data_IF_265447599251
#
_entry.id   IF_265447599251
#
_cell.length_a   1.000
_cell.length_b   1.000
_cell.length_c   1.000
_cell.angle_alpha   90.00
_cell.angle_beta   90.00
_cell.angle_gamma   90.00
#
_symmetry.space_group_name_H-M   'P 1'
#
loop_
_entity.id
_entity.type
_entity.pdbx_description
1 polymer ?
#
# COMPACT_ATOMS: atom_id res chain seq x y z
N UNK A 1 11.85 -42.81 -47.08
CA UNK A 1 12.19 -41.36 -47.46
C UNK A 1 11.60 -40.16 -47.09
N UNK A 2 10.49 -40.42 -46.74
CA UNK A 2 9.70 -39.37 -45.97
C UNK A 2 9.55 -38.64 -44.87
N UNK A 3 10.16 -39.74 -43.44
CA UNK A 3 9.69 -39.56 -42.47
C UNK A 3 11.69 -38.93 -41.89
N UNK A 4 12.44 -38.37 -42.79
CA UNK A 4 13.97 -37.82 -42.53
C UNK A 4 13.57 -36.34 -42.89
N UNK A 5 12.16 -35.98 -44.02
CA UNK A 5 12.06 -35.16 -44.77
C UNK A 5 11.51 -34.19 -43.30
N UNK A 6 10.54 -34.98 -42.53
CA UNK A 6 9.71 -34.25 -41.66
C UNK A 6 10.47 -33.82 -40.76
N UNK A 7 10.94 -34.59 -40.09
CA UNK A 7 12.45 -34.32 -39.16
C UNK A 7 13.66 -32.93 -39.11
N UNK A 8 13.60 -33.17 -40.32
CA UNK A 8 14.25 -32.16 -40.82
C UNK A 8 13.38 -30.30 -40.69
N UNK A 9 12.29 -30.88 -41.44
CA UNK A 9 10.91 -29.67 -41.48
C UNK A 9 10.73 -29.44 -39.98
N UNK A 10 10.50 -30.02 -38.64
CA UNK A 10 10.25 -29.98 -37.70
C UNK A 10 11.31 -29.48 -37.07
N UNK A 11 12.71 -29.52 -37.30
CA UNK A 11 13.81 -29.11 -36.60
C UNK A 11 13.97 -27.24 -37.12
N UNK A 12 14.04 -26.69 -38.23
CA UNK A 12 13.85 -25.67 -38.71
C UNK A 12 12.62 -24.59 -38.67
N UNK A 13 11.54 -25.55 -37.73
CA UNK A 13 10.08 -24.76 -37.50
C UNK A 13 10.65 -24.19 -36.03
N UNK A 14 11.62 -25.50 -35.48
CA UNK A 14 11.85 -25.34 -33.76
C UNK A 14 12.76 -24.28 -33.87
N UNK A 15 13.56 -24.19 -34.33
CA UNK A 15 15.21 -22.78 -34.69
C UNK A 15 14.42 -21.68 -34.96
N UNK A 16 13.12 -21.58 -36.14
CA UNK A 16 12.54 -20.61 -36.29
C UNK A 16 12.08 -19.99 -34.66
N UNK A 17 11.28 -20.95 -34.15
CA UNK A 17 10.85 -20.13 -32.83
C UNK A 17 11.67 -19.92 -32.05
N UNK A 18 12.76 -20.57 -31.72
CA UNK A 18 13.60 -19.87 -30.66
C UNK A 18 14.22 -18.53 -31.17
N UNK A 19 14.40 -18.23 -32.52
CA UNK A 19 14.36 -16.55 -32.98
C UNK A 19 13.60 -15.72 -32.63
N UNK A 20 11.72 -15.80 -32.37
CA UNK A 20 11.24 -15.02 -32.30
C UNK A 20 11.35 -14.18 -30.57
N UNK A 21 11.97 -14.78 -29.83
CA UNK A 21 12.22 -13.64 -28.70
C UNK A 21 13.22 -13.17 -29.08
N UNK A 22 12.91 -12.16 -29.63
CA UNK A 22 13.57 -10.92 -29.67
C UNK A 22 12.74 -9.88 -29.05
N UNK A 23 13.53 -9.45 -27.76
CA UNK A 23 12.35 -8.48 -27.01
C UNK A 23 12.08 -7.33 -28.00
N UNK A 24 11.29 -6.64 -28.31
CA UNK A 24 10.99 -5.60 -28.85
C UNK A 24 11.60 -4.44 -27.72
N UNK A 25 12.75 -4.24 -27.81
CA UNK A 25 13.34 -2.91 -27.14
C UNK A 25 12.87 -0.85 -28.05
N UNK A 26 11.44 -1.51 -27.25
CA UNK A 26 10.89 0.15 -27.57
C UNK A 26 12.01 1.47 -27.46
N UNK A 27 12.17 1.62 -28.77
CA UNK A 27 13.41 2.68 -28.86
C UNK A 27 12.47 4.20 -28.22
N UNK A 28 12.48 4.14 -27.51
CA UNK A 28 12.28 5.40 -26.52
C UNK A 28 13.34 6.49 -27.12
N UNK A 29 13.35 7.59 -27.53
CA UNK A 29 14.14 8.82 -27.88
C UNK A 29 14.54 9.04 -26.28
N UNK A 30 15.46 9.21 -25.90
CA UNK A 30 15.79 9.94 -24.27
C UNK A 30 15.22 10.86 -23.78
N UNK A 31 14.04 11.27 -23.32
CA UNK A 31 13.46 12.50 -22.89
C UNK A 31 14.23 12.15 -21.31
N UNK A 32 14.80 13.26 -21.53
CA UNK A 32 16.00 13.92 -20.04
C UNK A 32 17.39 13.68 -20.41
N UNK A 33 18.59 14.09 -19.77
CA UNK A 33 19.84 14.30 -19.68
C UNK A 33 20.49 13.21 -19.24
N UNK A 34 20.02 12.18 -19.01
CA UNK A 34 20.17 10.94 -18.55
C UNK A 34 19.28 9.89 -18.50
N UNK A 35 19.50 8.15 -18.70
CA UNK A 35 19.03 7.05 -18.22
C UNK A 35 18.92 6.93 -16.80
N UNK A 36 17.86 6.75 -15.84
CA UNK A 36 18.03 6.57 -15.00
C UNK A 36 17.94 4.60 -14.63
N UNK A 37 18.72 4.41 -13.76
CA UNK A 37 19.17 3.22 -13.67
C UNK A 37 19.22 2.91 -11.99
N UNK A 38 18.85 3.63 -11.43
CA UNK A 38 18.54 3.47 -10.10
C UNK A 38 17.57 2.58 -9.17
N UNK A 39 16.32 2.80 -10.22
CA UNK A 39 15.12 1.89 -9.61
C UNK A 39 14.68 0.61 -10.41
N UNK A 40 15.37 0.13 -11.57
CA UNK A 40 14.56 -1.00 -12.06
C UNK A 40 14.31 -2.27 -10.90
N UNK A 41 15.04 -2.60 -9.94
CA UNK A 41 14.35 -4.16 -9.24
C UNK A 41 15.72 -3.42 -7.84
N UNK A 42 14.77 -3.00 -6.96
CA UNK A 42 15.79 -2.97 -5.88
C UNK A 42 15.43 -3.73 -5.39
N UNK A 43 16.10 -4.58 -4.29
CA UNK A 43 16.16 -5.60 -3.57
C UNK A 43 15.33 -5.35 -2.07
N UNK A 44 14.51 -5.98 -1.55
CA UNK A 44 14.01 -5.67 -0.32
C UNK A 44 14.97 -5.85 0.89
N UNK A 45 15.61 -4.66 1.93
CA UNK A 45 16.25 -5.76 3.01
C UNK A 45 15.63 -6.76 3.96
N UNK A 46 15.94 -7.89 3.63
CA UNK A 46 15.31 -8.94 4.96
C UNK A 46 15.01 -8.23 6.33
N UNK A 47 13.81 -8.30 7.10
CA UNK A 47 13.73 -8.15 8.39
C UNK A 47 15.21 -9.14 8.93
N UNK A 48 15.51 -8.56 9.86
CA UNK A 48 16.52 -9.59 10.94
C UNK A 48 15.65 -10.48 11.76
N UNK A 49 15.93 -11.81 11.96
CA UNK A 49 15.21 -12.75 12.55
C UNK A 49 15.53 -12.73 13.97
N UNK A 50 14.38 -12.94 14.74
CA UNK A 50 13.91 -12.54 16.08
C UNK A 50 13.77 -13.40 16.94
N UNK A 51 14.46 -14.36 17.48
CA UNK A 51 14.13 -15.57 18.41
C UNK A 51 12.77 -14.90 19.61
N UNK A 52 11.54 -16.02 19.74
CA UNK A 52 11.09 -15.77 21.11
C UNK A 52 11.47 -15.27 22.70
N UNK A 53 12.34 -16.05 22.82
CA UNK A 53 13.40 -15.57 23.86
C UNK A 53 14.34 -14.57 24.07
N UNK A 54 14.53 -13.87 23.17
CA UNK A 54 15.28 -12.57 22.69
C UNK A 54 14.06 -11.69 22.65
N UNK A 55 13.07 -11.81 22.63
CA UNK A 55 11.98 -11.02 22.97
C UNK A 55 11.27 -10.04 24.22
N UNK A 56 12.28 -8.77 24.93
CA UNK A 56 11.69 -8.98 26.02
C UNK A 56 10.46 -7.96 26.17
N UNK A 57 10.33 -7.12 25.24
CA UNK A 57 8.68 -6.59 25.70
C UNK A 57 8.30 -6.73 24.30
N UNK A 58 7.07 -6.49 23.88
CA UNK A 58 5.85 -6.85 23.06
C UNK A 58 4.51 -6.13 22.81
N UNK A 59 4.33 -5.40 22.18
CA UNK A 59 3.09 -4.67 22.14
C UNK A 59 2.50 -3.95 20.91
N UNK A 60 1.37 -4.37 20.10
CA UNK A 60 0.84 -4.60 19.47
C UNK A 60 0.13 -3.08 19.02
N UNK A 61 0.22 -2.17 18.26
CA UNK A 61 -0.52 -0.95 17.79
C UNK A 61 -1.47 -1.12 16.82
N UNK A 62 -2.57 -0.16 16.56
CA UNK A 62 -3.03 0.33 15.21
C UNK A 62 -2.54 1.65 15.78
N UNK A 63 -2.35 2.22 13.82
CA UNK A 63 -1.78 3.67 14.02
C UNK A 63 -2.59 4.06 12.73
N UNK A 64 -3.23 5.43 12.71
CA UNK A 64 -4.12 6.13 11.83
C UNK A 64 -2.84 7.17 11.16
N UNK A 65 -2.43 7.11 9.71
CA UNK A 65 -2.12 8.44 8.75
C UNK A 65 -2.72 8.95 8.64
N UNK A 66 -2.81 9.89 8.66
CA UNK A 66 -3.73 11.29 8.00
C UNK A 66 -3.06 12.22 6.51
N UNK A 67 -3.74 12.01 5.38
CA UNK A 67 -3.05 12.12 3.97
C UNK A 67 -3.07 13.77 4.08
N UNK A 68 -3.67 14.40 5.37
CA UNK A 68 -4.25 16.12 4.72
C UNK A 68 -3.04 16.62 5.89
N UNK A 69 -1.82 15.93 6.13
CA UNK A 69 -1.03 15.95 6.70
C UNK A 69 0.52 16.20 6.18
N UNK A 70 0.78 17.51 6.38
CA UNK A 70 2.72 17.85 4.88
C UNK A 70 2.65 16.73 5.17
N UNK A 71 3.76 16.32 6.27
CA UNK A 71 4.72 15.26 5.72
C UNK A 71 3.88 13.99 5.17
N UNK A 72 2.82 13.69 5.17
CA UNK A 72 2.37 12.20 4.34
C UNK A 72 2.00 12.66 2.71
N UNK A 73 2.05 13.98 2.63
CA UNK A 73 1.57 14.32 1.26
C UNK A 73 2.18 13.61 -0.03
N UNK A 74 3.48 12.77 0.40
CA UNK A 74 4.11 12.31 -0.61
C UNK A 74 3.70 10.55 -0.62
N UNK A 75 2.56 10.40 0.34
CA UNK A 75 1.74 9.03 -0.05
C UNK A 75 0.05 9.32 -0.69
N UNK A 76 -0.21 10.84 -0.67
CA UNK A 76 -1.52 10.99 -1.33
C UNK A 76 -1.29 11.49 -3.31
N UNK A 77 0.12 12.24 -3.28
CA UNK A 77 1.05 12.80 -4.58
C UNK A 77 1.32 11.69 -5.23
N UNK A 78 1.61 11.92 -6.98
CA UNK A 78 0.49 12.82 -7.12
C UNK A 78 -1.18 12.30 -7.75
N UNK A 79 -2.09 13.39 -7.89
CA UNK A 79 -3.57 13.06 -8.02
C UNK A 79 -3.46 12.38 -9.56
N UNK A 80 -2.50 12.28 -9.78
CA UNK A 80 -2.83 11.40 -11.52
C UNK A 80 -1.49 10.91 -11.71
N UNK A 81 -1.26 9.39 -12.34
CA UNK A 81 -0.15 8.77 -12.32
C UNK A 81 0.84 10.34 -13.57
N UNK A 82 1.89 10.12 -13.30
CA UNK A 82 2.95 11.07 -13.91
C UNK A 82 4.18 10.49 -14.50
N UNK A 83 4.34 10.71 -15.67
CA UNK A 83 5.62 9.90 -16.11
C UNK A 83 6.51 10.74 -16.25
N UNK A 84 7.69 10.63 -15.43
CA UNK A 84 8.84 10.81 -15.28
C UNK A 84 10.01 10.68 -15.67
N UNK A 85 11.20 11.28 -16.12
CA UNK A 85 12.19 10.56 -16.49
C UNK A 85 12.46 9.21 -16.37
N UNK A 86 12.27 8.26 -16.77
CA UNK A 86 12.77 6.85 -16.89
C UNK A 86 11.71 6.33 -15.66
N UNK A 87 10.98 6.57 -15.45
CA UNK A 87 9.54 5.86 -14.18
C UNK A 87 8.45 6.57 -14.23
N UNK A 88 7.32 6.10 -13.44
CA UNK A 88 6.25 6.58 -13.34
C UNK A 88 5.56 6.48 -12.06
N UNK A 89 5.78 8.16 -11.41
CA UNK A 89 5.08 8.12 -10.43
C UNK A 89 3.72 8.29 -10.22
N UNK A 90 3.36 7.55 -9.07
CA UNK A 90 1.36 6.93 -8.78
C UNK A 90 1.48 7.21 -7.37
N UNK A 91 0.03 7.34 -6.85
CA UNK A 91 -0.59 7.38 -5.62
C UNK A 91 0.23 5.97 -4.80
N UNK A 92 0.02 6.24 -3.41
CA UNK A 92 0.27 4.42 -3.10
C UNK A 92 -1.06 4.18 -3.13
N UNK A 93 -2.35 4.05 -3.22
CA UNK A 93 -3.39 3.67 -3.66
C UNK A 93 -3.60 3.01 -4.90
N UNK A 94 -2.83 3.52 -5.99
CA UNK A 94 -2.87 2.69 -7.17
C UNK A 94 -2.17 2.40 -7.58
N UNK A 95 -0.75 1.98 -6.89
CA UNK A 95 0.00 0.76 -6.76
C UNK A 95 -1.00 -0.34 -6.22
N UNK A 96 -1.42 0.19 -5.10
CA UNK A 96 -2.13 -1.05 -4.30
C UNK A 96 -2.98 -1.90 -4.71
N UNK A 97 -3.96 -0.86 -5.82
CA UNK A 97 -5.20 -0.98 -7.11
C UNK A 97 -4.24 -2.20 -7.73
N UNK A 98 -3.30 -1.15 -8.60
CA UNK A 98 -2.59 -2.43 -9.31
C UNK A 98 -2.22 -3.55 -9.05
N UNK A 99 -1.42 -3.44 -7.91
CA UNK A 99 -1.17 -4.89 -7.33
C UNK A 99 -1.83 -6.16 -7.05
N UNK A 100 -3.24 -5.13 -6.46
CA UNK A 100 -3.59 -6.28 -6.55
C UNK A 100 -4.56 -6.84 -7.67
N UNK A 101 -5.10 -5.75 -8.42
CA UNK A 101 -5.34 -6.55 -9.99
C UNK A 101 -4.29 -7.54 -10.99
N UNK A 102 -3.34 -7.23 -11.08
CA UNK A 102 -1.92 -8.37 -11.40
C UNK A 102 -1.71 -9.24 -10.49
N UNK A 103 -2.17 -9.26 -9.25
CA UNK A 103 -2.12 -9.99 -7.86
C UNK A 103 -1.26 -10.47 -7.33
N UNK A 104 0.10 -9.23 -7.73
CA UNK A 104 1.36 -9.48 -6.38
C UNK A 104 0.95 -8.55 -5.22
N UNK A 105 0.02 -8.39 -4.99
CA UNK A 105 -0.65 -8.40 -3.74
C UNK A 105 -1.74 -9.09 -3.17
N UNK A 106 -1.83 -9.49 -2.52
CA UNK A 106 -3.34 -9.98 -2.04
C UNK A 106 -3.86 -9.45 -0.85
N UNK A 107 -5.28 -8.90 -1.17
CA UNK A 107 -6.23 -8.67 -0.05
C UNK A 107 -6.77 -9.43 0.92
N UNK A 108 -7.13 -8.65 1.53
CA UNK A 108 -7.54 -9.50 2.94
C UNK A 108 -9.01 -8.59 3.47
N UNK A 109 -10.12 -9.25 4.14
CA UNK A 109 -11.29 -8.96 5.39
C UNK A 109 -10.71 -8.23 5.81
N UNK A 110 -9.93 -8.51 7.14
CA UNK A 110 -9.91 -8.79 8.08
C UNK A 110 -8.15 -8.61 8.72
N UNK A 111 -8.18 -7.83 9.60
CA UNK A 111 -6.32 -7.62 10.31
C UNK A 111 -6.10 -9.08 10.60
N UNK A 112 -6.56 -10.42 10.53
CA UNK A 112 -5.65 -11.10 11.17
C UNK A 112 -5.39 -12.02 9.65
N UNK A 113 -5.24 -11.50 8.23
CA UNK A 113 -4.77 -12.18 7.62
C UNK A 113 -5.28 -13.79 7.09
N UNK A 114 -6.07 -13.96 7.16
CA UNK A 114 -7.12 -15.06 7.36
C UNK A 114 -7.97 -15.56 6.31
N UNK A 115 -8.34 -14.18 5.75
CA UNK A 115 -9.38 -14.51 4.84
C UNK A 115 -8.82 -13.29 3.70
N UNK A 116 -8.64 -14.14 2.49
CA UNK A 116 -8.20 -13.52 1.37
C UNK A 116 -9.71 -13.17 0.55
N UNK A 117 -9.38 -12.06 -0.35
CA UNK A 117 -10.63 -12.05 -0.91
C UNK A 117 -10.02 -11.97 -2.67
N UNK A 118 -11.35 -12.22 -3.24
CA UNK A 118 -10.94 -12.63 -4.79
C UNK A 118 -10.58 -11.07 -5.10
N UNK A 119 -10.07 -10.66 -6.63
CA UNK A 119 -10.27 -9.62 -7.00
C UNK A 119 -10.86 -8.37 -7.49
N UNK A 120 -12.06 -9.74 -7.84
CA UNK A 120 -13.40 -8.64 -8.02
C UNK A 120 -13.93 -8.35 -6.73
N UNK A 121 -13.66 -8.89 -5.40
CA UNK A 121 -14.32 -8.78 -3.98
C UNK A 121 -13.39 -7.55 -3.62
N UNK A 122 -12.22 -7.30 -4.04
CA UNK A 122 -11.24 -6.18 -3.15
C UNK A 122 -11.72 -5.35 -4.28
N UNK A 123 -11.68 -5.06 -5.59
CA UNK A 123 -12.50 -4.00 -6.64
C UNK A 123 -13.10 -3.63 -6.55
N UNK A 124 -14.52 -4.44 -5.67
CA UNK A 124 -15.94 -3.72 -5.15
C UNK A 124 -16.00 -2.99 -3.96
N UNK A 125 -15.00 -3.31 -2.98
CA UNK A 125 -14.72 -2.90 -1.96
C UNK A 125 -13.94 -1.26 -2.19
N UNK A 126 -13.57 -1.18 -2.93
CA UNK A 126 -13.12 0.19 -3.46
C UNK A 126 -13.35 0.67 -4.52
N UNK A 127 -14.79 0.44 -4.61
CA UNK A 127 -15.74 1.12 -5.97
C UNK A 127 -16.66 1.86 -5.31
N UNK A 128 -17.78 2.81 -5.40
CA UNK A 128 -18.43 3.40 -5.10
C UNK A 128 -19.76 3.22 -6.04
N UNK A 129 -21.28 3.06 -5.69
CA UNK A 129 -21.76 2.97 -6.45
C UNK A 129 -22.16 4.30 -6.56
N UNK A 130 -22.78 4.98 -7.96
CA UNK A 130 -23.09 6.06 -8.71
C UNK A 130 -24.34 5.91 -8.90
N UNK A 131 -25.44 6.45 -8.95
CA UNK A 131 -26.68 6.85 -9.93
C UNK A 131 -26.70 7.76 -10.80
N UNK A 132 -26.91 7.50 -11.99
CA UNK A 132 -26.93 8.04 -12.90
C UNK A 132 -28.07 8.45 -13.85
N UNK A 133 -28.77 8.78 -13.93
CA UNK A 133 -30.18 9.05 -14.71
C UNK A 133 -29.71 9.19 -16.40
N UNK A 134 -29.99 7.90 -16.92
CA UNK A 134 -29.62 8.42 -18.60
C UNK A 134 -31.03 8.01 -18.98
N UNK A 135 -31.25 9.20 -20.22
CA UNK A 135 -32.11 8.99 -21.23
C UNK A 135 -32.06 7.58 -22.41
N UNK A 136 -33.39 6.74 -22.22
CA UNK A 136 -33.01 5.89 -23.11
C UNK A 136 -33.27 6.44 -24.32
N UNK A 137 -32.37 5.64 -25.65
CA UNK A 137 -32.74 6.80 -26.66
C UNK A 137 -33.74 6.37 -27.70
N UNK A 138 -34.54 4.89 -27.27
CA UNK A 138 -36.07 4.62 -27.89
C UNK A 138 -37.07 5.58 -27.33
N UNK A 139 -37.41 5.10 -25.86
CA UNK A 139 -38.66 5.64 -25.47
C UNK A 139 -38.21 7.37 -24.33
N UNK A 140 -37.39 7.76 -24.91
CA UNK A 140 -37.18 8.99 -24.10
C UNK A 140 -37.07 9.21 -22.67
N UNK A 141 -37.42 7.88 -21.66
CA UNK A 141 -37.71 8.00 -20.48
C UNK A 141 -36.52 8.04 -19.57
N UNK A 142 -36.13 8.73 -18.66
CA UNK A 142 -35.06 8.64 -17.51
C UNK A 142 -35.18 7.22 -16.91
N UNK A 143 -33.82 6.59 -17.08
CA UNK A 143 -33.89 5.23 -16.98
C UNK A 143 -32.39 5.53 -16.09
N UNK A 144 -32.77 5.31 -14.51
CA UNK A 144 -31.61 5.42 -13.57
C UNK A 144 -31.24 3.76 -13.50
N UNK A 145 -29.67 4.26 -13.87
CA UNK A 145 -28.85 3.41 -13.83
C UNK A 145 -27.90 3.22 -12.75
N UNK A 146 -27.33 2.27 -12.28
CA UNK A 146 -26.50 2.46 -10.74
C UNK A 146 -25.21 1.32 -11.43
N UNK A 147 -24.22 2.50 -11.44
CA UNK A 147 -22.60 2.02 -12.29
C UNK A 147 -21.73 2.17 -10.57
N UNK A 148 -21.02 1.24 -10.78
CA UNK A 148 -19.57 1.40 -9.90
C UNK A 148 -18.85 1.32 -10.77
N UNK A 149 -18.22 3.11 -9.84
CA UNK A 149 -17.15 3.73 -10.16
C UNK A 149 -15.58 3.10 -9.17
N UNK A 150 -14.69 2.88 -9.78
CA UNK A 150 -13.75 2.82 -9.11
C UNK A 150 -13.17 3.97 -8.03
N UNK A 151 -12.74 3.80 -6.53
CA UNK A 151 -12.42 4.81 -6.15
C UNK A 151 -10.89 4.81 -6.46
N UNK A 152 -11.05 6.57 -6.57
CA UNK A 152 -9.27 7.44 -7.27
C UNK A 152 -9.12 7.94 -5.57
N UNK A 153 -7.61 8.60 -6.21
CA UNK A 153 -6.81 8.75 -4.89
C UNK A 153 -7.24 10.01 -4.37
N UNK A 154 -8.12 10.97 -4.66
CA UNK A 154 -8.81 12.12 -4.13
C UNK A 154 -9.69 11.57 -2.96
N UNK A 155 -10.52 10.35 -3.06
CA UNK A 155 -11.12 10.21 -2.25
C UNK A 155 -10.46 9.31 -1.01
N UNK A 156 -9.04 9.01 -0.93
CA UNK A 156 -8.82 8.63 -0.02
C UNK A 156 -8.12 9.47 1.10
N UNK A 157 -8.33 9.23 2.29
CA UNK A 157 -8.33 10.33 3.43
C UNK A 157 -7.31 9.66 4.02
N UNK A 158 -6.91 8.37 4.48
CA UNK A 158 -5.57 7.82 5.30
C UNK A 158 -5.44 6.32 4.89
N UNK A 159 -4.62 5.89 5.72
CA UNK A 159 -3.78 4.88 5.99
C UNK A 159 -3.65 4.36 7.24
N UNK A 160 -4.67 2.94 7.72
CA UNK A 160 -4.04 2.49 8.84
C UNK A 160 -3.49 1.48 9.05
N UNK A 161 -2.23 1.32 9.73
CA UNK A 161 -1.17 0.60 10.07
C UNK A 161 -1.57 -0.45 11.02
N UNK A 162 -1.45 -1.97 11.24
CA UNK A 162 -1.23 -2.44 11.87
C UNK A 162 0.45 -2.98 12.44
N UNK A 163 0.93 -2.56 13.60
CA UNK A 163 2.13 -2.54 14.18
C UNK A 163 2.57 -3.54 15.03
N UNK A 164 3.58 -4.04 15.06
CA UNK A 164 4.46 -4.81 16.45
C UNK A 164 5.46 -4.22 16.66
N UNK A 165 5.44 -3.52 18.07
CA UNK A 165 6.88 -2.91 18.48
C UNK A 165 7.30 -4.00 19.60
N UNK A 166 8.61 -4.21 19.42
CA UNK A 166 9.29 -5.08 20.22
C UNK A 166 10.56 -4.84 21.07
N UNK A 167 11.12 -5.30 21.81
CA UNK A 167 12.52 -4.63 22.62
C UNK A 167 13.39 -6.40 22.32
N UNK A 168 14.45 -5.80 21.12
CA UNK A 168 14.98 -7.64 20.47
C UNK A 168 16.04 -7.16 21.75
N UNK A 169 16.62 -7.94 22.67
CA UNK A 169 17.79 -7.95 23.81
C UNK A 169 19.55 -7.93 22.97
N UNK A 170 19.39 -9.16 22.44
CA UNK A 170 20.35 -9.13 21.40
C UNK A 170 21.01 -8.05 21.04
N UNK A 171 20.09 -7.22 20.44
CA UNK A 171 20.53 -5.80 19.57
C UNK A 171 20.46 -4.63 20.68
N UNK A 172 19.85 -5.04 22.13
CA UNK A 172 19.28 -3.95 22.75
C UNK A 172 18.54 -2.52 22.14
N UNK A 173 17.63 -2.61 21.21
CA UNK A 173 17.07 -1.84 20.34
C UNK A 173 15.18 -1.80 20.48
N UNK A 174 15.13 -1.13 20.33
CA UNK A 174 13.00 -1.09 20.06
C UNK A 174 13.17 -1.29 18.36
N UNK A 175 12.53 -2.18 17.90
CA UNK A 175 12.01 -2.40 16.29
C UNK A 175 10.76 -2.27 16.22
N UNK A 176 10.01 -1.70 14.88
CA UNK A 176 8.88 -1.82 14.61
C UNK A 176 8.87 -2.42 13.52
N UNK A 177 7.85 -2.99 13.64
CA UNK A 177 7.32 -3.96 12.14
C UNK A 177 6.15 -3.80 11.73
N UNK A 178 5.89 -3.22 10.68
CA UNK A 178 4.64 -3.05 9.85
C UNK A 178 4.37 -4.39 9.84
N UNK A 179 3.03 -4.91 10.04
CA UNK A 179 1.93 -6.44 9.91
C UNK A 179 1.50 -6.18 8.60
N UNK A 180 0.69 -4.92 8.71
CA UNK A 180 -0.67 -4.64 7.96
C UNK A 180 -0.89 -2.86 7.37
N UNK A 181 -1.23 -2.96 6.76
CA UNK A 181 -1.93 -1.61 5.97
C UNK A 181 -3.29 -1.72 5.24
N UNK A 182 -3.92 -0.80 5.84
CA UNK A 182 -5.61 -0.72 4.92
C UNK A 182 -5.47 0.73 4.97
N UNK A 183 -5.94 0.95 3.28
CA UNK A 183 -6.22 2.12 2.93
C UNK A 183 -8.12 2.86 3.44
N UNK A 184 -7.92 4.12 3.80
CA UNK A 184 -9.35 4.90 4.91
C UNK A 184 -9.63 5.46 3.59
N UNK A 185 -11.06 5.43 3.28
CA UNK A 185 -11.48 6.28 2.03
C UNK A 185 -12.82 6.91 2.34
N UNK A 186 -13.17 7.58 1.82
CA UNK A 186 -14.28 8.34 2.04
C UNK A 186 -15.30 8.38 0.52
N UNK A 187 -16.44 7.37 1.32
CA UNK A 187 -17.84 7.50 -0.33
C UNK A 187 -18.69 8.38 -0.40
N UNK A 188 -19.43 8.89 -1.12
CA UNK A 188 -20.29 9.47 -1.42
C UNK A 188 -21.55 8.73 -0.82
N UNK A 189 -22.71 10.09 -0.46
CA UNK A 189 -24.08 8.59 -0.41
C UNK A 189 -24.57 9.38 -1.70
N UNK A 190 -26.07 8.73 -2.26
CA UNK A 190 -26.90 8.96 -2.98
C UNK A 190 -26.43 11.00 -2.95
N UNK A 191 -27.31 11.04 -2.31
CA UNK A 191 -27.54 13.22 -1.56
C UNK A 191 -26.15 13.09 -1.87
N UNK A 192 -25.32 13.17 -2.40
CA UNK A 192 -24.12 14.11 -2.22
C UNK A 192 -23.87 14.08 -0.62
N UNK A 193 -23.93 13.77 0.31
CA UNK A 193 -23.04 14.30 1.64
C UNK A 193 -21.80 12.93 1.25
N UNK A 194 -21.06 13.19 2.06
CA UNK A 194 -20.05 12.19 2.13
C UNK A 194 -20.11 11.26 3.78
N UNK A 195 -19.72 10.39 3.35
CA UNK A 195 -19.89 9.71 4.47
C UNK A 195 -19.10 8.93 5.38
N UNK A 196 -19.23 8.81 6.31
CA UNK A 196 -18.15 8.21 7.28
C UNK A 196 -17.10 7.42 6.61
N UNK A 197 -15.94 7.73 7.02
CA UNK A 197 -15.01 7.44 7.24
C UNK A 197 -14.86 5.70 7.01
N UNK A 198 -14.30 4.72 5.72
CA UNK A 198 -14.32 3.54 6.39
C UNK A 198 -13.30 2.73 5.55
N UNK A 199 -13.07 1.76 6.51
CA UNK A 199 -12.03 0.69 5.99
C UNK A 199 -11.38 -0.23 4.57
N UNK A 200 -11.24 0.02 3.35
CA UNK A 200 -11.49 -0.74 2.40
C UNK A 200 -10.84 -2.51 2.65
N UNK A 201 -9.64 -2.88 2.29
CA UNK A 201 -9.05 -4.02 2.83
C UNK A 201 -7.82 -4.20 3.21
N UNK A 202 -7.21 -5.12 4.17
CA UNK A 202 -5.79 -5.64 4.64
C UNK A 202 -5.16 -5.72 3.54
N UNK A 203 -3.79 -5.36 3.46
CA UNK A 203 -2.98 -6.04 2.92
C UNK A 203 -1.54 -6.14 3.94
N UNK A 204 -1.25 -7.45 3.51
CA UNK A 204 -0.10 -8.26 4.77
C UNK A 204 1.16 -7.25 4.05
N UNK A 205 1.70 -6.65 4.92
CA UNK A 205 2.57 -5.82 4.52
C UNK A 205 3.84 -6.33 4.13
N UNK A 206 4.58 -6.89 4.78
CA UNK A 206 5.47 -7.77 4.51
C UNK A 206 5.61 -8.36 3.17
N UNK A 207 4.44 -8.51 2.56
CA UNK A 207 4.42 -9.03 1.14
C UNK A 207 4.04 -7.37 0.11
N UNK A 208 3.51 -6.69 0.26
CA UNK A 208 3.50 -5.12 0.02
C UNK A 208 5.06 -4.72 -0.28
N UNK A 209 5.91 -4.67 0.56
CA UNK A 209 7.77 -4.58 0.88
C UNK A 209 8.66 -4.99 -0.83
N UNK A 210 8.01 -5.85 -1.67
CA UNK A 210 8.46 -5.84 -2.63
C UNK A 210 7.58 -5.30 -3.95
N UNK A 211 6.59 -5.05 -3.20
CA UNK A 211 5.99 -4.02 -4.81
C UNK A 211 6.43 -2.92 -4.33
N UNK A 212 6.62 -2.04 -3.34
CA UNK A 212 6.35 -0.53 -2.61
C UNK A 212 8.29 -0.79 -3.02
N UNK A 213 8.97 -1.84 -3.09
CA UNK A 213 10.63 -1.33 -3.04
C UNK A 213 10.83 -0.84 -4.50
N UNK A 214 9.75 -0.73 -5.44
CA UNK A 214 9.92 -0.43 -6.87
C UNK A 214 9.39 0.57 -7.61
N UNK A 215 8.62 1.15 -6.27
CA UNK A 215 7.86 2.16 -6.89
C UNK A 215 8.85 3.28 -6.06
N UNK A 216 8.97 4.54 -6.23
CA UNK A 216 9.40 5.88 -5.81
C UNK A 216 8.71 6.69 -5.37
N UNK A 217 8.75 7.56 -4.40
CA UNK A 217 8.43 8.06 -3.18
C UNK A 217 8.79 9.48 -4.29
N UNK A 218 7.61 10.69 -3.83
CA UNK A 218 7.67 11.99 -4.46
C UNK A 218 8.84 12.59 -3.09
N UNK A 219 9.91 13.58 -3.43
CA UNK A 219 10.84 14.19 -2.30
C UNK A 219 10.73 15.47 -2.92
N UNK A 220 10.25 16.34 -2.04
CA UNK A 220 10.73 18.01 -2.38
C UNK A 220 11.73 18.68 -2.15
N UNK A 221 12.60 17.95 -2.15
CA UNK A 221 14.03 18.46 -1.35
C UNK A 221 15.15 18.27 -2.39
N UNK A 222 14.92 17.10 -3.42
CA UNK A 222 15.81 16.69 -4.51
C UNK A 222 15.05 15.51 -5.43
N UNK A 223 14.72 15.92 -6.71
CA UNK A 223 14.26 14.94 -7.66
C UNK A 223 15.34 14.08 -8.03
N UNK A 224 16.65 13.87 -8.12
CA UNK A 224 17.73 13.00 -8.44
C UNK A 224 17.63 11.84 -7.48
N UNK A 225 17.85 12.32 -6.36
CA UNK A 225 17.79 10.94 -5.38
C UNK A 225 16.08 10.88 -4.46
N UNK A 226 15.82 9.91 -5.12
CA UNK A 226 14.23 9.50 -4.57
C UNK A 226 14.53 8.27 -3.66
N UNK A 227 13.53 8.31 -2.70
CA UNK A 227 13.40 6.94 -1.96
C UNK A 227 11.94 6.54 -2.19
N UNK A 228 12.17 4.94 -1.94
CA UNK A 228 11.05 4.36 -2.44
C UNK A 228 9.81 4.27 -1.06
N UNK A 229 8.64 3.78 -1.61
CA UNK A 229 7.89 3.50 -0.66
C UNK A 229 8.27 2.37 0.36
N UNK A 230 8.81 1.51 0.16
CA UNK A 230 9.78 0.55 1.42
C UNK A 230 10.23 1.65 2.25
N UNK A 231 11.40 2.19 1.63
CA UNK A 231 11.79 3.35 2.58
C UNK A 231 11.40 4.23 3.51
N UNK A 232 10.46 4.68 2.58
CA UNK A 232 9.66 5.60 3.85
C UNK A 232 9.00 5.32 4.71
N UNK A 233 8.40 3.83 4.58
CA UNK A 233 7.27 3.38 5.55
C UNK A 233 8.51 2.60 6.47
N UNK A 234 9.77 2.23 6.03
CA UNK A 234 11.33 1.69 6.90
C UNK A 234 11.88 2.57 7.90
N UNK A 235 11.78 4.17 7.40
CA UNK A 235 12.72 5.14 8.23
C UNK A 235 11.45 5.40 8.68
N UNK A 236 10.32 5.14 8.57
CA UNK A 236 8.83 6.35 9.26
C UNK A 236 9.12 7.44 9.19
N UNK A 237 9.28 7.83 7.84
CA UNK A 237 9.36 9.26 7.39
C UNK A 237 7.95 9.99 6.91
N UNK A 238 6.59 9.26 7.92
CA UNK A 238 5.55 9.93 7.86
C UNK A 238 4.87 10.27 9.51
N UNK A 239 3.69 10.97 9.82
CA UNK A 239 3.02 11.54 10.69
C UNK A 239 1.99 10.25 11.21
N UNK A 240 1.83 9.62 11.76
CA UNK A 240 0.39 9.35 12.35
C UNK A 240 -0.04 9.51 13.98
N UNK A 241 -1.24 9.17 14.08
CA UNK A 241 -1.48 8.58 15.53
C UNK A 241 -2.23 7.15 15.66
N UNK A 242 -1.74 7.03 17.34
CA UNK A 242 -2.40 5.60 17.67
C UNK A 242 -3.88 5.82 17.68
N UNK A 243 -4.55 4.56 17.01
CA UNK A 243 -6.26 4.18 17.14
C UNK A 243 -6.99 3.40 18.07
N UNK A 244 -5.98 2.18 18.43
CA UNK A 244 -5.88 1.25 18.88
C UNK A 244 -4.68 0.55 19.97
N UNK A 245 -4.62 0.15 20.93
CA UNK A 245 -3.80 -0.32 21.24
C UNK A 245 -3.73 -1.96 22.24
N UNK A 246 -2.92 -3.10 22.02
CA UNK A 246 -3.15 -4.51 22.61
C UNK A 246 -3.27 -3.72 24.26
N UNK A 247 -4.63 -3.95 24.97
CA UNK A 247 -4.63 -4.14 26.35
C UNK A 247 -5.86 -5.13 26.69
N UNK A 248 -6.24 -5.49 28.16
CA UNK A 248 -6.87 -6.14 28.99
C UNK A 248 -8.45 -5.85 28.32
N UNK A 249 -8.68 -4.41 27.65
CA UNK A 249 -10.07 -4.42 27.53
C UNK A 249 -10.21 -4.55 26.00
N UNK A 250 -9.39 -5.92 25.76
CA UNK A 250 -10.10 -6.28 24.24
C UNK A 250 -9.96 -5.27 22.97
N UNK A 251 -8.27 -5.09 23.44
CA UNK A 251 -7.86 -3.98 22.17
C UNK A 251 -8.62 -2.98 21.55
N UNK A 252 -9.49 -2.18 23.36
CA UNK A 252 -10.23 -1.41 22.10
C UNK A 252 -10.18 0.04 21.52
N UNK A 253 -10.91 0.05 20.87
CA UNK A 253 -10.47 1.62 20.46
C UNK A 253 -10.40 2.96 21.32
N UNK A 254 -9.65 3.39 20.98
CA UNK A 254 -9.37 4.78 21.47
C UNK A 254 -10.71 5.79 21.12
N UNK A 255 -11.07 5.63 20.27
CA UNK A 255 -12.46 6.54 19.88
C UNK A 255 -13.67 5.90 20.57
N UNK A 256 -13.77 4.96 21.41
CA UNK A 256 -14.86 4.21 22.28
C UNK A 256 -14.64 5.01 23.58
N UNK A 257 -13.61 5.75 24.04
CA UNK A 257 -13.83 6.13 25.37
C UNK A 257 -13.15 7.59 25.30
N UNK A 258 -12.67 8.40 24.20
CA UNK A 258 -12.19 9.23 24.52
C UNK A 258 -12.57 9.87 23.10
N UNK A 259 -12.75 11.72 23.21
CA UNK A 259 -13.43 12.01 21.66
C UNK A 259 -12.43 13.41 21.58
N UNK A 260 -12.30 14.04 20.29
CA UNK A 260 -12.06 15.36 19.76
C UNK A 260 -10.32 14.90 20.01
N UNK A 261 -10.37 15.98 20.97
CA UNK A 261 -8.37 16.38 21.01
C UNK A 261 -8.24 15.35 22.57
N UNK A 262 -8.97 14.75 23.02
CA UNK A 262 -8.69 13.87 24.29
C UNK A 262 -8.33 12.57 23.53
N UNK A 263 -8.79 12.21 22.48
CA UNK A 263 -8.32 10.96 21.78
C UNK A 263 -6.88 11.30 21.55
N UNK A 264 -6.25 12.43 20.56
CA UNK A 264 -4.94 12.43 20.92
C UNK A 264 -4.06 13.04 21.53
N UNK A 265 -4.34 13.25 23.08
CA UNK A 265 -3.20 12.91 24.02
C UNK A 265 -3.48 12.31 24.60
N UNK A 266 -4.44 11.05 24.66
CA UNK A 266 -4.68 9.79 24.80
C UNK A 266 -3.24 8.72 23.54
N UNK A 267 -3.32 9.25 22.58
CA UNK A 267 -2.57 8.64 21.48
C UNK A 267 -1.34 8.69 22.39
N UNK A 268 -0.72 9.98 22.48
CA UNK A 268 0.43 10.64 22.97
C UNK A 268 0.95 9.75 24.08
N UNK A 269 0.03 10.07 24.64
CA UNK A 269 0.46 9.21 26.13
C UNK A 269 0.69 7.50 26.26
N UNK A 270 0.09 7.28 24.99
CA UNK A 270 0.77 5.68 24.63
C UNK A 270 2.03 5.85 24.15
N UNK A 271 2.25 6.49 23.48
CA UNK A 271 3.53 6.76 22.42
C UNK A 271 4.54 6.90 23.84
N UNK A 272 4.47 8.08 24.60
CA UNK A 272 5.56 8.27 25.36
C UNK A 272 5.81 7.39 26.41
N UNK A 273 4.59 6.68 27.40
CA UNK A 273 4.97 5.23 27.63
C UNK A 273 5.55 4.05 26.69
N UNK A 274 5.36 4.16 25.85
CA UNK A 274 6.14 3.12 24.43
C UNK A 274 7.90 3.48 24.63
N UNK A 275 8.20 4.89 24.78
CA UNK A 275 9.67 5.44 24.84
C UNK A 275 9.97 5.47 25.92
N UNK A 276 9.15 6.07 27.14
CA UNK A 276 9.69 5.48 28.48
C UNK A 276 10.31 4.11 28.99
N UNK A 277 9.04 3.17 28.48
CA UNK A 277 9.39 1.84 28.32
C UNK A 277 11.01 1.07 27.65
N UNK A 278 11.08 1.86 26.61
CA UNK A 278 12.28 1.66 25.80
C UNK A 278 13.78 2.25 26.61
N UNK A 279 13.29 3.88 26.63
CA UNK A 279 14.56 4.26 27.58
C UNK A 279 15.14 3.00 29.10
N UNK A 280 13.53 2.60 29.95
CA UNK A 280 13.79 1.40 30.66
C UNK A 280 14.58 0.48 30.66
N UNK A 281 14.59 0.27 29.53
CA UNK A 281 15.31 -1.27 29.34
C UNK A 281 16.54 -1.06 28.78
N UNK A 282 16.91 0.09 28.91
CA UNK A 282 18.32 0.45 28.45
C UNK A 282 18.89 0.81 29.65
N UNK A 283 18.47 0.96 30.79
CA UNK A 283 19.27 1.29 31.84
C UNK A 283 19.59 0.37 32.97
N UNK A 284 19.48 -0.78 32.15
CA UNK A 284 19.85 -1.93 33.16
C UNK A 284 20.82 -3.09 32.43
#
# INVERSE_FOLDING_TARGET
MALKNLFKILSIAFLMLCFAHVDAQENKVLDGVFIKQTAPTKRVVPYTHVREADVMYYKRLTRRIDLKQKLNFPLYYPDKAIKEIGYVRMPLIDIIQQGVTEGTLTAYQNEDFQQPLTKSEAEGKLAQEITIDREDPVTGEFITETKNEPITADRIIGYELKEDWFFDRERSVMEVRIIGLQPIYMSMNDDGTDRAPAGSYWIYFPEARFVFANHEVYNPGNDGARLTFEDYFRKRIFSSYVTSETNVYSNRLLMDYTTGIDMLLESRRIEEEIINTEHDMWQY
#
